data_IF_224019804339
#
_entry.id   IF_224019804339
#
_cell.length_a   1.000
_cell.length_b   1.000
_cell.length_c   1.000
_cell.angle_alpha   90.00
_cell.angle_beta   90.00
_cell.angle_gamma   90.00
#
_symmetry.space_group_name_H-M   'P 1'
#
loop_
_entity.id
_entity.type
_entity.pdbx_description
1 polymer ?
#
# COMPACT_ATOMS: atom_id res chain seq x y z
N UNK A 1 -29.42 -28.36 26.52
CA UNK A 1 -29.04 -27.92 25.29
C UNK A 1 -29.87 -28.07 24.03
N UNK A 2 -30.36 -27.23 23.33
CA UNK A 2 -30.88 -27.83 21.55
C UNK A 2 -29.62 -27.78 20.88
N UNK A 3 -29.37 -28.85 20.48
CA UNK A 3 -28.96 -29.27 19.23
C UNK A 3 -29.23 -29.50 17.71
N UNK A 4 -28.82 -29.45 16.69
CA UNK A 4 -29.15 -29.77 15.67
C UNK A 4 -29.08 -31.45 15.35
N UNK A 5 -30.08 -32.35 14.85
CA UNK A 5 -30.27 -33.54 15.44
C UNK A 5 -28.66 -34.36 13.94
N UNK A 6 -28.01 -35.10 14.54
CA UNK A 6 -27.25 -35.61 13.72
C UNK A 6 -27.69 -36.05 12.28
N UNK A 7 -26.98 -34.87 11.56
CA UNK A 7 -27.87 -35.53 9.96
C UNK A 7 -28.67 -34.27 9.32
N UNK A 8 -28.52 -33.31 10.06
CA UNK A 8 -28.85 -31.39 9.17
C UNK A 8 -27.61 -31.29 9.13
N UNK A 9 -27.29 -31.05 7.88
CA UNK A 9 -25.83 -30.45 7.13
C UNK A 9 -26.59 -28.75 7.19
N UNK A 10 -26.01 -27.99 8.04
CA UNK A 10 -26.11 -26.44 8.04
C UNK A 10 -25.21 -26.28 7.30
N UNK A 11 -24.86 -26.08 6.16
CA UNK A 11 -23.42 -25.02 5.79
C UNK A 11 -23.54 -23.96 5.12
N UNK A 12 -23.46 -22.86 5.53
CA UNK A 12 -23.54 -21.78 4.72
C UNK A 12 -22.54 -21.63 3.46
N UNK A 13 -22.98 -20.73 2.43
CA UNK A 13 -22.22 -20.65 0.99
C UNK A 13 -22.19 -19.40 1.19
N UNK A 14 -21.07 -18.99 1.07
CA UNK A 14 -20.30 -17.23 0.89
C UNK A 14 -21.70 -16.24 1.44
N UNK A 15 -22.51 -15.87 0.89
CA UNK A 15 -23.78 -15.20 1.12
C UNK A 15 -25.18 -15.57 1.44
N UNK A 16 -25.41 -17.21 1.08
CA UNK A 16 -26.88 -18.23 1.36
C UNK A 16 -26.44 -18.67 2.17
N UNK A 17 -27.58 -18.85 2.74
CA UNK A 17 -27.83 -20.09 4.35
C UNK A 17 -28.82 -20.14 4.06
N UNK A 18 -29.31 -21.35 3.86
CA UNK A 18 -31.14 -22.30 4.06
C UNK A 18 -30.36 -23.02 5.20
N UNK A 19 -31.42 -22.80 6.60
CA UNK A 19 -31.07 -23.79 7.71
C UNK A 19 -31.92 -25.15 7.40
N UNK A 20 -31.26 -25.93 7.45
CA UNK A 20 -32.12 -27.50 7.50
C UNK A 20 -32.68 -27.86 9.04
N UNK A 21 -32.03 -27.28 9.99
CA UNK A 21 -32.56 -27.47 11.48
C UNK A 21 -33.46 -26.18 12.17
N UNK A 22 -34.57 -26.45 12.92
CA UNK A 22 -35.22 -25.35 13.63
C UNK A 22 -34.43 -24.34 14.30
N UNK A 23 -32.94 -25.01 15.37
CA UNK A 23 -31.99 -24.62 16.10
C UNK A 23 -31.30 -23.20 15.35
N UNK A 24 -30.84 -23.70 13.94
CA UNK A 24 -29.98 -22.64 12.63
C UNK A 24 -30.99 -22.33 12.51
N UNK A 25 -32.08 -22.39 12.12
CA UNK A 25 -33.56 -21.53 11.57
C UNK A 25 -33.46 -20.19 12.92
N UNK A 26 -33.50 -20.50 13.76
CA UNK A 26 -33.97 -19.20 14.93
C UNK A 26 -32.40 -18.50 14.88
N UNK A 27 -31.69 -18.80 15.56
CA UNK A 27 -30.18 -18.27 15.14
C UNK A 27 -30.32 -17.51 13.77
N UNK A 28 -30.28 -17.50 12.54
CA UNK A 28 -30.76 -17.05 11.51
C UNK A 28 -31.55 -15.86 11.68
N UNK A 29 -32.49 -16.19 12.26
CA UNK A 29 -33.72 -15.59 12.55
C UNK A 29 -33.09 -14.17 13.50
N UNK A 30 -32.54 -14.58 14.24
CA UNK A 30 -32.23 -14.02 15.66
C UNK A 30 -30.74 -12.76 14.82
N UNK A 31 -30.25 -13.42 14.39
CA UNK A 31 -29.44 -12.43 13.40
C UNK A 31 -29.50 -11.41 12.82
N UNK A 32 -30.47 -11.70 12.00
CA UNK A 32 -31.03 -10.50 10.93
C UNK A 32 -31.61 -10.20 11.71
N UNK A 33 -32.86 -10.23 12.49
CA UNK A 33 -33.09 -9.12 13.42
C UNK A 33 -32.40 -7.99 13.83
N UNK A 34 -31.47 -8.19 14.45
CA UNK A 34 -30.49 -7.42 15.21
C UNK A 34 -29.60 -6.97 14.19
N UNK A 35 -29.49 -7.20 12.79
CA UNK A 35 -28.69 -6.73 11.67
C UNK A 35 -29.38 -5.65 11.29
N UNK A 36 -28.44 -4.19 11.36
CA UNK A 36 -29.06 -3.09 10.85
C UNK A 36 -28.52 -2.85 9.33
N UNK A 37 -28.52 -3.70 8.74
CA UNK A 37 -28.68 -3.44 6.80
C UNK A 37 -29.57 -4.83 6.88
N UNK A 38 -30.86 -4.79 7.23
CA UNK A 38 -31.94 -5.76 6.79
C UNK A 38 -32.01 -5.99 5.22
N UNK A 39 -31.44 -5.60 4.19
CA UNK A 39 -31.65 -5.81 3.22
C UNK A 39 -29.74 -5.82 2.55
N UNK A 40 -28.75 -6.00 3.56
CA UNK A 40 -27.24 -6.47 3.63
C UNK A 40 -26.93 -7.77 3.06
N UNK A 41 -26.20 -7.98 2.77
CA UNK A 41 -25.66 -9.31 2.31
C UNK A 41 -24.56 -9.66 3.83
N UNK A 42 -25.38 -10.47 4.66
CA UNK A 42 -24.64 -11.17 5.25
C UNK A 42 -24.03 -12.46 5.14
N UNK A 43 -22.69 -12.61 5.69
CA UNK A 43 -21.71 -13.23 5.31
C UNK A 43 -21.74 -14.59 6.02
N UNK A 44 -22.57 -15.05 5.34
CA UNK A 44 -22.78 -16.40 6.51
C UNK A 44 -21.73 -17.47 6.21
N UNK A 45 -20.84 -17.23 5.49
CA UNK A 45 -19.69 -18.47 4.83
C UNK A 45 -18.55 -17.70 5.96
N UNK A 46 -18.76 -16.84 6.71
CA UNK A 46 -17.72 -16.81 7.96
C UNK A 46 -18.12 -17.63 8.83
N UNK A 47 -19.26 -18.01 8.84
CA UNK A 47 -19.60 -18.37 10.30
C UNK A 47 -20.12 -19.90 10.47
N UNK A 48 -19.52 -20.38 11.80
CA UNK A 48 -19.96 -22.07 11.79
C UNK A 48 -21.46 -21.97 12.48
N UNK A 49 -22.53 -22.57 12.16
CA UNK A 49 -24.10 -22.32 12.43
C UNK A 49 -23.69 -23.26 13.80
N UNK A 50 -23.44 -24.64 13.91
CA UNK A 50 -23.36 -25.72 15.18
C UNK A 50 -22.80 -25.10 15.97
N UNK A 51 -21.92 -23.99 16.18
CA UNK A 51 -21.78 -23.44 17.48
C UNK A 51 -21.98 -22.12 17.91
N UNK A 52 -23.29 -21.64 16.90
CA UNK A 52 -23.77 -20.62 17.64
C UNK A 52 -24.52 -20.70 18.91
N UNK A 53 -24.54 -21.75 19.65
CA UNK A 53 -25.21 -22.24 20.63
C UNK A 53 -24.21 -21.90 22.22
N UNK A 54 -23.05 -21.29 21.49
CA UNK A 54 -22.28 -22.44 22.20
C UNK A 54 -20.89 -20.95 22.27
N UNK A 55 -20.53 -20.00 21.40
CA UNK A 55 -20.18 -19.60 20.88
C UNK A 55 -20.22 -18.48 19.98
N UNK A 56 -20.15 -16.97 20.75
CA UNK A 56 -20.17 -16.20 20.68
C UNK A 56 -19.54 -14.88 19.56
N UNK A 57 -18.63 -15.91 19.38
CA UNK A 57 -17.80 -15.23 18.41
C UNK A 57 -18.42 -15.79 16.66
N UNK A 58 -18.43 -16.86 16.74
CA UNK A 58 -19.22 -17.27 15.37
C UNK A 58 -20.58 -16.33 15.20
N UNK A 59 -21.34 -15.69 16.22
CA UNK A 59 -22.61 -15.13 15.78
C UNK A 59 -21.94 -14.02 15.71
N UNK A 60 -21.10 -13.22 15.76
CA UNK A 60 -20.58 -12.02 15.67
C UNK A 60 -20.25 -11.99 13.98
N UNK A 61 -19.29 -12.97 13.53
CA UNK A 61 -18.98 -13.02 12.27
C UNK A 61 -19.69 -13.14 11.38
N UNK A 62 -20.83 -12.96 11.53
CA UNK A 62 -22.49 -12.81 10.51
C UNK A 62 -22.19 -11.37 10.45
N UNK A 63 -22.26 -10.12 11.56
CA UNK A 63 -22.07 -8.86 11.28
C UNK A 63 -20.62 -8.19 10.78
N UNK A 64 -19.91 -8.78 10.06
CA UNK A 64 -18.33 -8.31 9.96
C UNK A 64 -18.01 -9.03 8.20
N UNK A 65 -17.21 -8.06 7.99
CA UNK A 65 -16.71 -8.63 6.25
C UNK A 65 -16.02 -9.87 6.25
N UNK A 66 -16.20 -10.47 4.72
CA UNK A 66 -15.85 -11.69 4.33
C UNK A 66 -14.21 -11.92 5.02
N UNK A 67 -14.10 -13.42 5.02
CA UNK A 67 -12.79 -13.44 5.04
C UNK A 67 -12.33 -14.01 6.35
N UNK A 68 -13.35 -14.13 7.54
CA UNK A 68 -13.06 -14.46 9.01
C UNK A 68 -13.81 -16.13 9.07
N UNK A 69 -13.72 -16.91 8.07
CA UNK A 69 -13.91 -18.03 8.42
C UNK A 69 -13.30 -19.03 9.29
N UNK A 70 -11.31 -18.78 8.88
CA UNK A 70 -10.85 -19.66 10.01
C UNK A 70 -10.29 -18.36 11.39
N UNK A 71 -11.01 -17.34 11.30
CA UNK A 71 -10.53 -16.53 12.62
C UNK A 71 -11.23 -16.87 13.93
N UNK A 72 -10.43 -17.76 14.95
CA UNK A 72 -10.66 -17.88 16.06
C UNK A 72 -11.46 -17.17 17.26
N UNK A 73 -11.39 -15.92 17.26
CA UNK A 73 -11.04 -14.56 18.26
C UNK A 73 -11.36 -13.37 17.37
N UNK A 74 -11.84 -12.17 18.27
CA UNK A 74 -11.38 -11.20 18.19
C UNK A 74 -9.71 -10.63 17.63
N UNK A 75 -9.13 -11.00 18.61
CA UNK A 75 -7.37 -10.54 18.45
C UNK A 75 -6.72 -10.90 17.21
N UNK A 76 -7.02 -12.08 16.33
CA UNK A 76 -7.01 -12.42 15.33
C UNK A 76 -7.67 -11.67 13.66
N UNK A 77 -8.30 -10.52 13.98
CA UNK A 77 -8.85 -9.56 13.24
C UNK A 77 -8.44 -8.24 13.46
N UNK A 78 -8.43 -7.84 11.68
CA UNK A 78 -8.30 -6.14 11.82
C UNK A 78 -9.45 -5.44 12.40
N UNK A 79 -8.90 -4.35 12.78
CA UNK A 79 -10.11 -3.45 13.34
C UNK A 79 -11.17 -2.83 12.97
N UNK A 80 -11.03 -3.54 11.72
CA UNK A 80 -12.66 -3.13 10.54
C UNK A 80 -13.34 -4.12 10.94
N UNK A 81 -12.83 -5.46 10.94
CA UNK A 81 -13.99 -6.62 11.16
C UNK A 81 -14.42 -5.88 12.42
N UNK A 82 -14.04 -5.64 13.34
CA UNK A 82 -14.71 -5.41 14.99
C UNK A 82 -16.13 -3.85 14.94
N UNK A 83 -15.14 -3.24 13.90
CA UNK A 83 -15.87 -1.74 13.87
C UNK A 83 -16.96 -2.21 12.91
N UNK A 84 -16.78 -2.66 12.03
CA UNK A 84 -18.08 -3.41 11.24
C UNK A 84 -18.99 -4.03 11.94
N UNK A 85 -18.72 -5.26 12.97
CA UNK A 85 -20.07 -5.72 14.02
C UNK A 85 -20.22 -4.44 14.81
N UNK A 86 -20.02 -3.19 15.45
CA UNK A 86 -20.11 -2.53 16.04
C UNK A 86 -21.31 -1.57 15.06
N UNK A 87 -21.01 -1.58 13.93
CA UNK A 87 -21.76 -0.34 13.09
C UNK A 87 -23.04 -1.52 12.31
N UNK A 88 -23.02 -2.80 12.18
CA UNK A 88 -23.79 -3.84 11.39
C UNK A 88 -25.16 -3.93 12.62
N UNK A 89 -24.26 -4.23 13.91
CA UNK A 89 -25.30 -4.92 15.18
C UNK A 89 -26.17 -3.84 16.07
N UNK A 90 -27.45 -3.99 16.17
CA UNK A 90 -28.29 -3.17 16.53
C UNK A 90 -28.23 -3.00 18.59
N UNK A 91 -27.24 -4.16 19.10
CA UNK A 91 -27.36 -3.91 20.39
C UNK A 91 -26.26 -3.04 20.75
N UNK A 92 -25.28 -2.55 19.96
CA UNK A 92 -24.60 -1.43 20.22
C UNK A 92 -25.00 -0.30 19.56
N UNK A 93 -25.13 0.51 21.14
CA UNK A 93 -26.02 2.00 20.44
C UNK A 93 -24.85 2.84 20.33
N UNK A 94 -24.80 3.16 19.57
CA UNK A 94 -23.85 4.34 19.05
C UNK A 94 -23.99 4.92 17.55
N UNK A 95 -23.45 5.95 17.83
CA UNK A 95 -23.23 6.65 16.41
C UNK A 95 -22.58 6.47 15.30
N UNK A 96 -23.72 5.53 14.70
CA UNK A 96 -22.56 4.70 13.50
C UNK A 96 -22.08 5.47 12.12
N UNK A 97 -22.20 6.90 12.75
CA UNK A 97 -21.43 8.10 11.59
C UNK A 97 -19.68 7.93 11.93
N UNK A 98 -19.95 7.82 13.63
CA UNK A 98 -18.43 7.96 14.36
C UNK A 98 -17.87 6.48 13.88
N UNK A 99 -18.17 5.62 13.80
CA UNK A 99 -17.49 4.05 13.23
C UNK A 99 -17.11 4.41 12.32
N UNK A 100 -18.12 4.75 10.91
CA UNK A 100 -18.08 4.79 9.53
C UNK A 100 -16.61 5.50 9.25
N UNK A 101 -16.96 6.33 10.26
CA UNK A 101 -15.71 7.86 9.78
C UNK A 101 -13.73 6.80 10.37
N UNK A 102 -14.23 6.03 11.53
CA UNK A 102 -12.80 5.15 11.56
C UNK A 102 -12.29 4.53 10.69
N UNK A 103 -13.34 3.69 10.16
CA UNK A 103 -13.26 2.99 9.18
C UNK A 103 -12.98 3.20 7.52
N UNK A 104 -13.43 4.66 7.46
CA UNK A 104 -12.58 5.33 5.91
C UNK A 104 -11.41 5.71 6.33
N UNK A 105 -11.08 6.18 7.41
CA UNK A 105 -9.57 6.23 8.08
C UNK A 105 -8.75 5.39 7.96
N UNK A 106 -8.85 4.74 8.01
CA UNK A 106 -8.15 3.05 7.93
C UNK A 106 -8.19 2.62 7.07
N UNK A 107 -9.10 2.62 6.19
CA UNK A 107 -9.07 2.59 4.53
C UNK A 107 -8.12 3.70 3.85
N UNK A 108 -8.09 4.76 4.28
CA UNK A 108 -7.92 5.65 3.55
C UNK A 108 -6.00 5.59 3.59
N UNK A 109 -5.33 5.16 4.70
CA UNK A 109 -4.40 4.83 4.96
C UNK A 109 -3.50 3.65 4.29
N UNK A 110 -4.60 2.83 4.10
CA UNK A 110 -4.19 1.35 3.65
C UNK A 110 -4.01 1.45 2.21
N UNK A 111 -5.01 2.46 1.48
CA UNK A 111 -4.96 2.51 -0.21
C UNK A 111 -4.17 3.94 -0.40
N UNK A 112 -3.24 4.50 0.48
CA UNK A 112 -2.88 5.27 0.18
C UNK A 112 -0.61 4.81 -0.49
N UNK A 113 -0.56 4.92 -1.52
CA UNK A 113 -0.03 3.87 -2.35
C UNK A 113 1.01 4.49 -1.63
N UNK A 114 1.74 5.84 -1.03
CA UNK A 114 2.91 6.00 -0.55
C UNK A 114 2.94 6.07 0.82
N UNK A 115 2.01 5.56 1.42
CA UNK A 115 1.74 5.37 3.10
C UNK A 115 1.75 6.87 3.77
N UNK A 116 2.05 8.20 2.79
CA UNK A 116 1.89 9.53 3.40
C UNK A 116 0.91 9.87 4.03
N UNK A 117 1.00 10.94 4.93
CA UNK A 117 -0.25 11.26 5.47
C UNK A 117 -0.27 12.94 5.99
N UNK A 118 -0.56 13.97 6.13
CA UNK A 118 -0.49 15.56 6.29
C UNK A 118 -0.87 15.69 7.91
N UNK A 119 -0.13 16.29 8.54
CA UNK A 119 -0.35 16.46 9.79
C UNK A 119 -1.80 17.12 10.45
N UNK A 120 -2.01 17.69 9.31
CA UNK A 120 -3.68 17.72 9.13
C UNK A 120 -4.85 16.90 9.44
N UNK A 121 -3.78 16.05 8.02
CA UNK A 121 -5.21 14.35 8.66
C UNK A 121 -5.13 13.69 9.85
N UNK A 122 -3.42 13.61 10.25
CA UNK A 122 -3.83 12.95 11.45
C UNK A 122 -4.13 13.59 12.43
N UNK A 123 -4.19 15.00 12.54
CA UNK A 123 -4.87 15.73 13.55
C UNK A 123 -6.98 15.40 13.35
N UNK A 124 -7.33 15.31 12.40
CA UNK A 124 -8.47 14.76 11.98
C UNK A 124 -9.03 13.71 12.15
N UNK A 125 -7.94 12.48 12.48
CA UNK A 125 -8.21 11.39 12.24
C UNK A 125 -8.19 10.92 13.79
N UNK A 126 -7.23 11.75 14.77
CA UNK A 126 -6.92 11.31 16.28
C UNK A 126 -8.46 12.33 16.54
N UNK A 127 -8.89 13.32 16.40
CA UNK A 127 -10.04 13.90 16.85
C UNK A 127 -11.35 12.73 16.71
N UNK A 128 -11.57 12.11 15.16
CA UNK A 128 -12.59 11.12 14.74
C UNK A 128 -12.16 9.99 15.94
N UNK A 129 -10.96 9.31 16.21
CA UNK A 129 -10.89 8.10 17.29
C UNK A 129 -11.40 8.31 18.65
N UNK A 130 -11.25 9.96 19.29
CA UNK A 130 -11.73 10.61 20.75
C UNK A 130 -13.32 10.49 20.24
N UNK A 131 -13.86 11.03 19.20
CA UNK A 131 -15.07 10.84 19.21
C UNK A 131 -15.86 9.50 19.09
N UNK A 132 -15.61 8.32 18.61
CA UNK A 132 -15.71 7.44 18.45
C UNK A 132 -15.60 6.58 20.06
N UNK A 133 -14.51 6.95 20.57
CA UNK A 133 -14.23 6.01 21.58
C UNK A 133 -15.06 6.92 22.97
N UNK A 134 -15.50 8.43 22.71
CA UNK A 134 -16.33 8.66 23.57
C UNK A 134 -17.69 8.52 23.81
N UNK A 135 -17.90 7.10 22.47
CA UNK A 135 -19.72 6.21 22.69
C UNK A 135 -19.24 5.60 23.78
N UNK A 136 -18.63 4.91 24.19
CA UNK A 136 -18.15 3.79 25.22
C UNK A 136 -17.25 4.54 26.54
N UNK A 137 -17.54 6.22 26.85
CA UNK A 137 -17.55 5.91 27.95
C UNK A 137 -17.52 5.45 29.41
N UNK A 138 -18.85 5.13 29.28
CA UNK A 138 -19.51 3.53 30.46
C UNK A 138 -19.22 2.43 30.43
N UNK A 139 -18.10 2.13 29.61
CA UNK A 139 -17.32 1.00 30.13
C UNK A 139 -15.72 1.55 30.57
N UNK A 140 -15.77 1.48 31.66
CA UNK A 140 -14.79 1.43 32.72
C UNK A 140 -13.36 0.78 32.18
N UNK A 141 -13.35 -0.21 31.26
CA UNK A 141 -12.10 -1.14 30.34
C UNK A 141 -11.42 -0.15 29.60
N UNK A 142 -12.51 0.49 28.91
CA UNK A 142 -12.07 1.48 27.66
C UNK A 142 -12.09 3.26 28.00
N UNK A 143 -12.45 3.10 29.45
CA UNK A 143 -11.92 4.57 29.92
C UNK A 143 -10.46 4.25 30.41
N UNK A 144 -10.18 3.32 30.93
CA UNK A 144 -8.43 3.29 31.59
C UNK A 144 -7.80 2.95 30.21
N UNK A 145 -8.27 2.41 29.49
CA UNK A 145 -7.19 2.41 27.80
C UNK A 145 -7.29 3.81 27.04
N UNK A 146 -8.30 4.45 27.50
CA UNK A 146 -8.24 5.98 26.98
C UNK A 146 -7.18 6.46 26.77
N UNK A 147 -6.33 6.88 28.23
CA UNK A 147 -4.92 7.40 28.62
C UNK A 147 -4.27 6.91 27.74
N UNK A 148 -4.12 5.53 27.49
CA UNK A 148 -3.21 4.94 26.90
C UNK A 148 -2.86 5.21 25.15
N UNK A 149 -4.21 5.62 24.79
CA UNK A 149 -4.68 5.83 23.39
C UNK A 149 -4.33 7.45 23.22
N UNK A 150 -4.83 8.22 24.21
CA UNK A 150 -4.39 9.75 24.02
C UNK A 150 -3.12 10.39 23.97
N UNK A 151 -2.27 9.39 25.15
CA UNK A 151 -0.77 9.70 24.98
C UNK A 151 -0.37 8.94 23.90
N UNK A 152 -0.63 7.98 22.71
CA UNK A 152 -0.22 7.69 21.53
C UNK A 152 -0.77 8.51 20.42
N UNK A 153 -1.53 9.00 20.39
CA UNK A 153 -2.46 10.20 19.15
C UNK A 153 -2.07 11.39 19.83
N UNK A 154 -1.41 12.19 21.03
CA UNK A 154 -0.76 13.04 21.08
C UNK A 154 0.79 13.26 21.23
N UNK A 155 1.53 11.92 21.02
CA UNK A 155 2.86 11.41 20.90
C UNK A 155 3.58 12.46 19.25
N UNK A 156 4.44 12.58 19.66
CA UNK A 156 5.40 13.58 18.15
C UNK A 156 6.22 12.40 17.75
N UNK A 157 5.45 11.35 16.67
CA UNK A 157 5.80 10.10 16.17
C UNK A 157 7.34 10.13 15.67
N UNK A 158 7.64 11.68 16.06
CA UNK A 158 9.51 11.59 15.39
C UNK A 158 10.26 10.34 15.81
N UNK A 159 10.65 9.66 14.65
CA UNK A 159 11.78 8.82 15.12
C UNK A 159 12.80 9.66 15.43
N UNK A 160 13.09 8.90 16.90
CA UNK A 160 14.10 9.54 17.67
C UNK A 160 15.17 8.56 16.82
N UNK A 161 16.20 9.21 15.92
CA UNK A 161 17.55 8.53 15.19
C UNK A 161 18.51 8.92 16.68
N UNK A 162 18.82 8.30 17.27
CA UNK A 162 20.01 8.67 18.30
C UNK A 162 21.28 8.45 17.56
N UNK A 163 21.88 9.37 17.59
CA UNK A 163 23.51 9.65 16.87
C UNK A 163 24.13 8.82 16.39
N UNK A 164 23.39 7.37 17.25
CA UNK A 164 23.96 6.07 16.42
C UNK A 164 22.52 5.24 15.93
N UNK A 165 22.38 5.17 14.62
CA UNK A 165 21.89 4.00 14.31
C UNK A 165 22.83 2.86 14.29
N UNK A 166 22.14 2.06 15.05
CA UNK A 166 23.01 0.66 14.84
C UNK A 166 22.04 0.08 13.94
N UNK A 167 22.98 0.30 11.97
CA UNK A 167 22.62 -0.27 11.05
C UNK A 167 21.65 -1.64 11.44
N UNK A 168 21.12 -2.05 10.59
CA UNK A 168 20.18 -3.44 10.99
C UNK A 168 20.40 -4.32 10.14
N UNK A 169 21.78 -4.22 9.37
CA UNK A 169 22.79 -5.18 9.22
C UNK A 169 23.35 -6.12 10.10
N UNK A 170 23.33 -7.24 9.69
CA UNK A 170 23.88 -8.29 10.56
C UNK A 170 25.28 -7.66 10.93
N UNK A 171 25.83 -7.69 11.91
CA UNK A 171 27.09 -6.92 12.21
C UNK A 171 28.47 -8.67 11.86
N UNK A 172 28.77 -8.85 10.50
CA UNK A 172 29.61 -9.66 10.08
C UNK A 172 30.86 -8.33 10.13
N UNK A 173 31.52 -8.96 11.06
CA UNK A 173 33.00 -8.65 11.51
C UNK A 173 33.85 -8.77 10.14
N UNK A 174 33.49 -8.53 8.96
CA UNK A 174 33.57 -8.28 7.86
C UNK A 174 33.53 -8.12 6.37
N UNK A 175 32.25 -7.43 7.14
CA UNK A 175 31.32 -6.51 6.09
C UNK A 175 32.06 -5.07 5.30
N UNK A 176 33.00 -4.92 4.52
CA UNK A 176 33.57 -3.94 3.97
C UNK A 176 32.60 -2.60 4.15
N UNK A 177 32.43 -2.22 4.89
CA UNK A 177 31.62 -0.75 4.41
C UNK A 177 32.42 -0.25 3.92
N UNK A 178 31.85 0.41 2.62
CA UNK A 178 32.22 1.49 1.65
C UNK A 178 32.06 2.78 2.17
N UNK A 179 33.27 3.81 2.49
CA UNK A 179 33.76 5.03 2.24
C UNK A 179 32.60 6.04 1.54
N UNK A 180 32.16 7.28 1.82
CA UNK A 180 31.71 7.92 0.82
C UNK A 180 32.27 8.37 -0.22
N UNK A 181 33.50 8.26 -0.47
CA UNK A 181 34.15 8.18 -1.43
C UNK A 181 34.48 7.08 -2.12
N UNK A 182 34.37 5.59 -1.71
CA UNK A 182 33.82 4.88 -2.37
C UNK A 182 32.50 4.50 -3.00
N UNK A 183 31.71 5.12 -2.44
CA UNK A 183 30.20 4.96 -2.81
C UNK A 183 29.89 5.95 -4.14
N UNK A 184 30.56 7.38 -3.34
CA UNK A 184 30.65 8.53 -4.84
C UNK A 184 31.50 7.69 -6.26
N UNK A 185 32.72 7.16 -5.82
CA UNK A 185 33.46 6.37 -7.19
C UNK A 185 32.51 5.54 -8.13
N UNK A 186 31.82 4.43 -7.45
CA UNK A 186 30.56 3.49 -7.85
C UNK A 186 29.72 3.93 -8.28
N UNK A 187 28.96 5.59 -8.04
CA UNK A 187 27.96 5.54 -8.93
C UNK A 187 28.66 6.81 -9.83
N UNK A 188 29.67 7.07 -10.05
CA UNK A 188 30.19 7.72 -11.26
C UNK A 188 30.53 6.47 -12.13
N UNK A 189 31.27 5.42 -11.53
CA UNK A 189 31.59 4.62 -12.71
C UNK A 189 30.03 3.96 -13.08
N UNK A 190 29.29 3.66 -12.53
CA UNK A 190 27.90 3.25 -13.12
C UNK A 190 27.11 4.37 -13.83
N UNK A 191 27.18 5.63 -13.74
CA UNK A 191 26.84 6.76 -14.66
C UNK A 191 27.40 6.74 -16.01
N UNK A 192 28.89 6.26 -15.67
CA UNK A 192 29.74 6.45 -16.96
C UNK A 192 29.17 5.58 -17.74
N UNK A 193 28.95 3.97 -17.09
CA UNK A 193 28.53 2.65 -17.88
C UNK A 193 27.54 3.38 -18.56
N UNK A 194 26.38 3.96 -18.26
CA UNK A 194 25.28 4.33 -18.77
C UNK A 194 25.09 5.01 -19.83
N UNK A 195 26.23 6.44 -19.57
CA UNK A 195 26.29 7.26 -20.53
C UNK A 195 27.13 6.60 -21.83
N UNK A 196 28.27 6.11 -21.49
CA UNK A 196 29.18 4.78 -22.49
C UNK A 196 27.80 3.98 -23.75
N UNK A 197 26.36 2.85 -22.45
CA UNK A 197 25.42 2.64 -23.21
C UNK A 197 24.63 3.00 -24.87
N UNK A 198 24.64 4.32 -23.33
CA UNK A 198 23.65 5.37 -24.58
C UNK A 198 24.76 5.85 -25.71
N UNK A 199 25.63 6.01 -25.66
CA UNK A 199 26.89 6.51 -26.73
C UNK A 199 26.58 5.18 -27.86
N UNK A 200 27.06 4.27 -27.33
CA UNK A 200 26.74 3.07 -28.04
C UNK A 200 25.99 2.70 -29.03
N UNK A 201 24.60 2.99 -28.33
CA UNK A 201 23.21 2.42 -29.03
C UNK A 201 23.18 3.67 -29.92
N UNK A 202 23.56 4.92 -29.69
CA UNK A 202 23.64 6.11 -30.25
C UNK A 202 24.32 5.96 -32.03
N UNK A 203 25.42 5.13 -31.68
CA UNK A 203 26.63 4.86 -32.95
C UNK A 203 26.21 3.61 -33.83
N UNK A 204 25.21 2.77 -33.38
CA UNK A 204 25.00 1.25 -33.74
C UNK A 204 23.84 1.68 -34.78
N UNK A 205 22.75 3.27 -34.01
CA UNK A 205 21.46 3.02 -35.02
C UNK A 205 20.40 2.43 -34.27
N UNK A 206 20.74 1.50 -33.45
CA UNK A 206 20.21 0.35 -32.45
C UNK A 206 18.25 0.92 -32.53
N UNK A 207 18.57 2.27 -31.59
CA UNK A 207 17.31 2.85 -31.32
C UNK A 207 16.67 4.35 -31.79
N UNK A 208 15.72 4.19 -31.96
CA UNK A 208 15.08 5.71 -32.63
C UNK A 208 15.89 7.07 -31.85
N UNK A 209 16.31 8.08 -32.52
CA UNK A 209 16.89 9.58 -32.19
C UNK A 209 16.23 10.11 -31.07
N UNK A 210 15.13 9.69 -31.20
CA UNK A 210 13.60 10.28 -29.78
C UNK A 210 14.24 9.89 -28.48
N UNK A 211 14.00 8.63 -29.04
CA UNK A 211 14.11 7.59 -27.79
C UNK A 211 15.68 7.81 -26.70
N UNK A 212 16.71 8.02 -27.53
CA UNK A 212 17.74 8.33 -27.04
C UNK A 212 18.30 9.91 -26.61
N UNK A 213 17.70 10.25 -26.87
CA UNK A 213 16.80 11.88 -26.27
C UNK A 213 16.15 12.41 -24.93
N UNK A 214 15.30 11.36 -24.84
CA UNK A 214 14.60 11.20 -23.85
C UNK A 214 15.52 10.57 -22.70
N UNK A 215 16.33 9.31 -22.82
CA UNK A 215 17.00 8.75 -21.69
C UNK A 215 18.04 9.85 -21.56
N UNK A 216 18.76 10.50 -22.50
CA UNK A 216 19.88 11.61 -22.11
C UNK A 216 19.45 12.63 -21.13
N UNK A 217 18.05 13.20 -21.69
CA UNK A 217 17.13 13.85 -20.99
C UNK A 217 17.04 13.81 -19.16
N UNK A 218 16.67 12.59 -18.85
CA UNK A 218 16.75 11.88 -17.56
C UNK A 218 17.92 11.90 -16.96
N UNK A 219 18.78 11.62 -17.81
CA UNK A 219 20.31 11.65 -17.34
C UNK A 219 20.63 13.38 -16.83
N UNK A 220 20.37 14.14 -17.66
CA UNK A 220 20.70 15.80 -17.38
C UNK A 220 20.01 16.06 -16.39
N UNK A 221 19.04 15.65 -16.13
CA UNK A 221 17.72 16.02 -15.29
C UNK A 221 18.38 15.54 -13.56
N UNK A 222 18.65 13.78 -13.33
CA UNK A 222 19.16 13.69 -12.61
C UNK A 222 20.43 14.65 -11.77
N UNK A 223 21.46 14.79 -13.04
CA UNK A 223 22.73 15.10 -12.74
C UNK A 223 22.58 16.93 -11.79
N UNK A 224 21.47 17.55 -12.22
CA UNK A 224 21.17 18.90 -11.85
C UNK A 224 20.76 18.68 -10.53
N UNK A 225 20.47 17.72 -10.19
CA UNK A 225 20.44 17.75 -9.00
C UNK A 225 21.61 17.09 -8.07
N UNK A 226 22.35 16.76 -8.35
CA UNK A 226 23.47 15.78 -8.26
C UNK A 226 25.02 16.44 -8.21
N UNK A 227 25.58 17.33 -7.95
CA UNK A 227 26.41 18.75 -8.18
C UNK A 227 27.71 17.60 -8.70
N UNK A 228 27.98 16.64 -7.29
CA UNK A 228 29.29 16.07 -7.39
C UNK A 228 29.40 15.11 -8.10
N UNK A 229 28.52 14.55 -8.64
CA UNK A 229 28.70 13.35 -9.97
C UNK A 229 28.65 14.09 -11.35
N UNK A 230 27.87 15.30 -11.36
CA UNK A 230 27.51 16.14 -12.87
C UNK A 230 29.16 16.97 -12.60
N UNK A 231 29.98 17.47 -11.68
CA UNK A 231 31.26 17.96 -12.07
C UNK A 231 31.85 17.02 -12.53
N UNK A 232 31.95 15.50 -12.61
CA UNK A 232 32.75 14.34 -13.13
C UNK A 232 32.59 14.13 -14.33
N UNK A 233 31.16 13.94 -14.99
CA UNK A 233 30.69 13.70 -16.26
C UNK A 233 30.30 14.73 -17.11
N UNK A 234 30.80 15.90 -17.39
CA UNK A 234 30.59 17.47 -18.10
C UNK A 234 31.51 16.71 -19.45
N UNK A 235 32.30 15.73 -19.58
CA UNK A 235 33.19 15.50 -20.65
C UNK A 235 32.04 14.66 -21.73
N UNK A 236 31.84 13.60 -20.53
CA UNK A 236 30.79 12.55 -21.30
C UNK A 236 29.39 12.96 -21.89
N UNK A 237 29.05 13.60 -21.33
CA UNK A 237 27.51 14.51 -21.38
C UNK A 237 27.93 15.16 -23.09
N UNK A 238 29.07 16.28 -23.17
CA UNK A 238 29.41 17.12 -24.29
C UNK A 238 29.85 15.92 -25.25
N UNK A 239 30.36 14.81 -25.17
CA UNK A 239 30.52 14.34 -26.46
C UNK A 239 29.41 13.59 -26.85
N UNK A 240 28.34 13.11 -26.16
CA UNK A 240 26.85 12.17 -26.45
C UNK A 240 26.52 13.89 -27.26
N UNK A 241 26.12 14.92 -26.89
CA UNK A 241 25.62 15.47 -27.28
C UNK A 241 26.06 16.40 -28.81
N UNK A 242 27.28 16.33 -29.25
CA UNK A 242 28.17 16.22 -29.90
C UNK A 242 27.71 15.11 -30.88
N UNK A 243 27.82 13.94 -30.55
CA UNK A 243 27.27 12.74 -31.54
C UNK A 243 25.68 12.74 -31.99
N UNK A 244 24.20 13.44 -30.97
CA UNK A 244 23.51 13.59 -31.88
C UNK A 244 23.38 14.78 -32.73
N UNK A 245 24.06 15.59 -32.23
CA UNK A 245 23.87 17.05 -33.52
C UNK A 245 24.33 16.38 -35.02
N UNK A 246 25.78 15.82 -34.74
CA UNK A 246 26.31 14.86 -36.00
C UNK A 246 24.91 14.12 -37.13
N UNK A 247 24.47 13.12 -35.96
CA UNK A 247 23.22 12.36 -36.66
C UNK A 247 21.98 13.53 -36.88
N UNK A 248 22.02 14.76 -36.54
CA UNK A 248 21.03 15.27 -37.26
C UNK A 248 21.12 16.54 -38.69
N UNK A 249 22.61 16.09 -38.97
CA UNK A 249 22.91 17.28 -40.06
C UNK A 249 23.35 15.84 -40.95
N UNK A 250 22.19 15.89 -41.94
CA UNK A 250 22.25 14.73 -42.92
C UNK A 250 23.33 15.03 -44.42
N UNK A 251 23.90 14.25 -44.61
CA UNK A 251 24.98 14.75 -45.98
C UNK A 251 24.63 15.70 -46.65
N UNK A 252 25.39 16.58 -46.60
CA UNK A 252 25.68 17.47 -47.78
C UNK A 252 27.02 17.77 -48.60
N UNK A 253 27.66 16.57 -49.03
CA UNK A 253 28.57 16.54 -49.86
C UNK A 253 28.04 15.22 -51.23
N UNK A 254 26.92 15.57 -52.30
CA UNK A 254 27.29 14.79 -53.29
C UNK A 254 28.55 15.57 -54.47
N UNK A 255 29.41 14.34 -54.86
CA UNK A 255 30.62 15.44 -55.90
C UNK A 255 29.42 15.22 -57.44
N UNK A 256 29.87 16.70 -57.84
CA UNK A 256 28.79 16.34 -59.18
C UNK A 256 29.44 15.50 -59.93
N UNK A 257 28.10 15.38 -61.10
CA UNK A 257 27.94 14.65 -62.57
C UNK A 257 29.50 14.88 -63.76
N UNK A 258 29.75 13.94 -64.19
CA UNK A 258 30.41 13.98 -65.65
C UNK A 258 29.44 12.58 -66.52
N UNK A 259 28.52 13.18 -67.36
CA UNK A 259 28.01 12.50 -68.33
C UNK A 259 28.90 12.38 -69.39
N UNK A 260 29.59 11.79 -70.28
CA UNK A 260 30.61 12.23 -71.62
C UNK A 260 29.08 12.40 -72.84
N UNK A 261 28.61 13.34 -73.10
CA UNK A 261 28.16 14.11 -74.53
C UNK A 261 28.79 13.57 -75.95
N UNK A 262 27.76 13.15 -76.37
CA UNK A 262 28.29 11.72 -77.38
C UNK A 262 28.77 12.31 -78.81
N UNK A 263 29.10 11.65 -80.01
CA UNK A 263 29.26 12.17 -81.14
C UNK A 263 28.71 10.70 -82.12
N UNK A 264 28.06 10.85 -83.54
CA UNK A 264 27.92 10.58 -84.38
C UNK A 264 27.86 8.82 -84.30
#
# INVERSE_FOLDING_TARGET
>A
RAACRSGSRCSPRARQFQPQCQVCAEWKREILKHHTNRNGDVHWGNCRPGRWPVDAWEVAKAFMPRGLADKTGPEECDAVALLSLINSCDHFTVDRKKVTEVIKCRNEIMHSSEMKVSSLWLRDFQMKIQNFLNEFKNIPEIVATYTRIEQLLTSDWAVHIPDEDQRDGCEYETGVYLSESQVNEIEMELLKEKLQEIYLQAQEQDVLPEEILNRLQVVKEFLRNNKDLRSGLIGDLQKLDSLHLQHQTPDSKEPGAQTPEGKA
#
